data_IF_959772619564
#
_entry.id   IF_959772619564
#
_cell.length_a   1.000
_cell.length_b   1.000
_cell.length_c   1.000
_cell.angle_alpha   90.00
_cell.angle_beta   90.00
_cell.angle_gamma   90.00
#
_symmetry.space_group_name_H-M   'P 1'
#
loop_
_entity.id
_entity.type
_entity.pdbx_description
1 polymer ?
#
# COMPACT_ATOMS: atom_id res chain seq x y z
N UNK A 1 18.84 -13.80 -32.08
CA UNK A 1 19.90 -13.41 -33.05
C UNK A 1 19.62 -11.86 -32.86
N UNK A 2 20.91 -10.99 -32.10
CA UNK A 2 20.39 -9.79 -32.10
C UNK A 2 20.81 -8.92 -33.23
N UNK A 3 19.36 -7.97 -33.90
CA UNK A 3 19.56 -7.69 -35.64
C UNK A 3 20.32 -5.76 -35.19
N UNK A 4 20.52 -5.34 -35.95
CA UNK A 4 21.28 -4.06 -35.63
C UNK A 4 19.83 -3.26 -37.10
N UNK A 5 19.09 -1.99 -36.30
CA UNK A 5 18.73 -1.14 -37.15
C UNK A 5 19.54 -0.51 -37.97
N UNK A 6 18.69 -0.03 -39.15
CA UNK A 6 18.90 1.09 -40.26
C UNK A 6 18.59 2.12 -40.41
N UNK A 7 18.28 3.26 -40.57
CA UNK A 7 17.77 4.70 -40.47
C UNK A 7 16.65 4.37 -41.68
N UNK A 8 15.75 4.47 -41.77
CA UNK A 8 14.45 4.25 -42.87
C UNK A 8 13.01 4.95 -42.44
N UNK A 9 12.87 5.65 -43.35
CA UNK A 9 11.35 6.63 -43.35
C UNK A 9 10.42 5.94 -44.68
N UNK A 10 9.07 5.96 -44.26
CA UNK A 10 8.49 5.78 -45.70
C UNK A 10 6.88 4.77 -45.06
N UNK A 11 6.33 4.98 -46.37
CA UNK A 11 4.98 4.13 -46.23
C UNK A 11 5.45 2.66 -45.99
N UNK A 12 4.82 1.75 -45.34
CA UNK A 12 5.15 0.80 -45.61
C UNK A 12 6.46 0.12 -44.67
N UNK A 13 7.80 0.86 -43.98
CA UNK A 13 8.25 0.40 -43.14
C UNK A 13 8.50 0.45 -41.75
N UNK A 14 8.43 -0.95 -41.69
CA UNK A 14 8.40 -1.65 -40.48
C UNK A 14 9.85 -2.65 -40.49
N UNK A 15 9.98 -3.26 -39.08
CA UNK A 15 10.81 -3.84 -38.86
C UNK A 15 9.87 -5.11 -37.87
N UNK A 16 9.29 -6.05 -39.14
CA UNK A 16 9.05 -7.28 -38.68
C UNK A 16 10.18 -8.28 -38.12
N UNK A 17 10.40 -8.42 -36.87
CA UNK A 17 10.99 -9.52 -35.83
C UNK A 17 10.63 -11.07 -36.13
N UNK A 18 11.55 -11.41 -36.88
CA UNK A 18 11.22 -13.37 -36.79
C UNK A 18 11.50 -14.17 -35.39
N UNK A 19 11.20 -15.26 -35.20
CA UNK A 19 10.84 -15.74 -33.94
C UNK A 19 12.30 -15.64 -33.00
N UNK A 20 12.92 -15.70 -33.55
CA UNK A 20 14.64 -15.49 -32.78
C UNK A 20 15.34 -14.55 -32.67
N UNK A 21 14.61 -13.49 -33.38
CA UNK A 21 15.26 -11.72 -33.47
C UNK A 21 15.07 -11.21 -32.38
N UNK A 22 15.94 -10.46 -31.81
CA UNK A 22 15.76 -9.23 -31.21
C UNK A 22 15.93 -8.21 -31.80
N UNK A 23 16.19 -6.93 -31.09
CA UNK A 23 16.63 -5.07 -32.06
C UNK A 23 17.24 -4.36 -31.49
N UNK A 24 18.07 -3.59 -31.92
CA UNK A 24 18.63 -2.90 -31.50
C UNK A 24 18.38 -1.71 -32.39
N UNK A 25 18.32 -0.54 -31.75
CA UNK A 25 17.90 0.69 -32.62
C UNK A 25 19.11 1.77 -32.11
N UNK A 26 20.03 1.77 -32.90
CA UNK A 26 21.46 2.40 -31.86
C UNK A 26 21.13 3.95 -32.45
N UNK A 27 21.84 4.19 -31.45
CA UNK A 27 22.32 5.95 -31.16
C UNK A 27 22.53 6.60 -32.82
N UNK A 28 21.19 7.56 -33.21
CA UNK A 28 21.63 8.42 -34.55
C UNK A 28 20.93 7.47 -35.56
N UNK A 29 20.26 6.25 -35.49
CA UNK A 29 19.34 5.39 -35.88
C UNK A 29 17.74 6.09 -35.90
N UNK A 30 17.38 6.27 -37.16
CA UNK A 30 15.99 7.08 -36.86
C UNK A 30 14.92 5.96 -37.59
N UNK A 31 14.11 5.46 -37.64
CA UNK A 31 12.87 4.24 -38.22
C UNK A 31 11.80 5.21 -38.01
N UNK A 32 11.18 5.54 -39.21
CA UNK A 32 9.96 6.44 -38.88
C UNK A 32 8.64 5.58 -40.30
N UNK A 33 8.09 5.02 -39.39
CA UNK A 33 6.88 4.42 -40.35
C UNK A 33 5.90 5.58 -40.21
N UNK A 34 5.48 6.03 -41.67
CA UNK A 34 4.20 6.73 -41.40
C UNK A 34 2.67 6.19 -41.57
N UNK A 35 2.74 5.19 -41.90
CA UNK A 35 1.48 4.31 -41.82
C UNK A 35 1.05 3.10 -41.19
N UNK A 36 1.57 2.91 -40.15
CA UNK A 36 1.92 1.47 -39.44
C UNK A 36 2.82 1.75 -38.25
N UNK A 37 3.04 0.43 -38.19
CA UNK A 37 4.09 0.26 -36.56
C UNK A 37 5.48 0.40 -37.08
N UNK A 38 5.77 1.14 -35.87
CA UNK A 38 7.79 0.97 -35.92
C UNK A 38 8.58 -0.22 -35.81
N UNK A 39 7.95 -1.19 -35.17
CA UNK A 39 8.76 -2.69 -34.87
C UNK A 39 7.41 -3.84 -34.65
N UNK A 40 7.43 -4.62 -34.95
CA UNK A 40 6.59 -5.41 -34.81
C UNK A 40 6.97 -7.32 -34.07
N UNK A 41 6.86 -7.73 -33.47
CA UNK A 41 7.03 -9.47 -33.19
C UNK A 41 6.08 -9.83 -32.34
N UNK A 42 5.93 -11.38 -32.12
CA UNK A 42 5.08 -11.95 -31.72
C UNK A 42 5.61 -13.25 -30.98
N UNK A 43 6.54 -13.13 -31.14
CA UNK A 43 7.72 -14.48 -30.49
C UNK A 43 7.74 -14.63 -29.25
N UNK A 44 7.85 -15.21 -28.29
CA UNK A 44 7.65 -15.25 -27.04
C UNK A 44 10.06 -14.57 -26.56
N UNK A 45 9.92 -13.63 -25.72
CA UNK A 45 11.06 -13.52 -25.12
C UNK A 45 11.86 -12.37 -26.16
N UNK A 46 11.16 -11.74 -26.67
CA UNK A 46 11.71 -10.41 -27.55
C UNK A 46 12.37 -9.31 -26.91
N UNK A 47 13.25 -9.19 -27.44
CA UNK A 47 13.45 -7.89 -26.95
C UNK A 47 14.33 -6.45 -28.07
N UNK A 48 13.78 -5.09 -27.53
CA UNK A 48 14.39 -4.31 -28.58
C UNK A 48 14.88 -3.10 -27.43
N UNK A 49 15.76 -2.93 -28.25
CA UNK A 49 16.61 -1.75 -27.21
C UNK A 49 16.60 -1.02 -28.57
N UNK A 50 16.54 0.50 -27.69
CA UNK A 50 16.35 1.71 -28.63
C UNK A 50 17.18 3.05 -27.79
N UNK A 51 18.71 3.58 -28.43
CA UNK A 51 19.38 4.16 -28.07
C UNK A 51 19.15 5.67 -29.48
N UNK A 52 18.66 5.13 -30.48
CA UNK A 52 18.46 5.97 -31.78
C UNK A 52 16.52 6.71 -31.54
N UNK A 53 15.91 6.69 -32.36
CA UNK A 53 14.67 7.14 -32.87
C UNK A 53 13.71 6.40 -33.35
N UNK A 54 12.43 5.85 -32.76
CA UNK A 54 11.48 5.31 -33.30
C UNK A 54 10.26 5.92 -33.38
N UNK A 55 9.47 6.19 -34.86
CA UNK A 55 8.39 6.73 -35.01
C UNK A 55 7.59 5.95 -35.49
N UNK A 56 6.16 5.82 -34.54
CA UNK A 56 4.81 5.14 -35.48
C UNK A 56 3.88 6.05 -36.01
N UNK A 57 3.27 5.37 -36.81
CA UNK A 57 2.07 6.10 -37.09
C UNK A 57 1.16 5.89 -36.28
N UNK A 58 0.88 4.35 -36.24
CA UNK A 58 -0.11 3.36 -35.23
C UNK A 58 1.23 3.34 -34.00
N UNK A 59 1.24 2.22 -33.53
CA UNK A 59 2.39 1.72 -32.17
C UNK A 59 3.98 2.29 -32.80
N UNK A 60 4.70 2.90 -32.29
CA UNK A 60 6.34 3.01 -32.28
C UNK A 60 6.60 1.55 -32.18
N UNK A 61 6.30 0.94 -31.31
CA UNK A 61 6.37 -0.72 -30.96
C UNK A 61 5.40 -1.07 -30.39
N UNK A 62 4.89 -2.64 -30.94
CA UNK A 62 4.36 -3.48 -30.47
C UNK A 62 4.67 -4.96 -30.61
N UNK A 63 4.74 -5.50 -29.42
CA UNK A 63 5.11 -7.02 -29.07
C UNK A 63 4.60 -7.51 -28.60
N UNK A 64 3.76 -8.95 -29.17
CA UNK A 64 3.00 -9.59 -28.89
C UNK A 64 3.44 -10.99 -27.51
N UNK A 65 4.45 -11.06 -28.33
CA UNK A 65 4.92 -12.64 -27.39
C UNK A 65 5.26 -12.54 -25.69
N UNK A 66 4.66 -13.39 -24.95
CA UNK A 66 5.08 -13.60 -23.34
C UNK A 66 6.51 -13.50 -23.37
N UNK A 67 6.63 -12.82 -22.18
CA UNK A 67 8.03 -12.08 -22.13
C UNK A 67 8.60 -11.30 -22.60
N UNK A 68 7.81 -10.12 -23.76
CA UNK A 68 8.58 -9.91 -24.38
C UNK A 68 8.88 -8.18 -23.56
N UNK A 69 10.33 -7.53 -23.74
CA UNK A 69 11.10 -6.50 -23.26
C UNK A 69 11.27 -5.50 -23.92
N UNK A 70 11.13 -4.30 -23.41
CA UNK A 70 11.55 -2.98 -24.68
C UNK A 70 12.42 -2.54 -23.36
N UNK A 71 13.50 -1.66 -24.20
CA UNK A 71 14.89 -0.60 -23.13
C UNK A 71 14.78 0.32 -23.85
N UNK A 72 14.80 1.45 -23.32
CA UNK A 72 14.72 2.90 -23.70
C UNK A 72 16.18 3.76 -23.00
N UNK A 73 17.04 3.26 -23.83
CA UNK A 73 18.31 4.12 -23.10
C UNK A 73 18.12 5.27 -23.20
N UNK A 74 19.59 6.21 -22.32
CA UNK A 74 19.39 7.69 -22.05
C UNK A 74 19.10 8.17 -23.61
N UNK A 75 18.71 8.96 -24.25
CA UNK A 75 18.82 10.01 -25.38
C UNK A 75 17.97 8.98 -26.49
N UNK A 76 17.60 7.98 -26.14
CA UNK A 76 16.71 6.94 -26.79
C UNK A 76 14.97 8.27 -27.08
N UNK A 77 14.57 7.95 -28.08
CA UNK A 77 13.03 8.44 -28.06
C UNK A 77 12.14 7.60 -28.81
N UNK A 78 10.66 7.29 -28.63
CA UNK A 78 9.89 6.53 -28.85
C UNK A 78 9.02 7.93 -28.91
N UNK A 79 8.16 8.01 -30.49
CA UNK A 79 7.42 8.76 -30.88
C UNK A 79 5.80 8.17 -31.46
N UNK A 80 4.66 7.71 -30.64
CA UNK A 80 3.49 7.12 -31.16
C UNK A 80 3.21 8.28 -31.43
N UNK A 81 2.60 8.22 -33.00
CA UNK A 81 1.59 9.39 -33.43
C UNK A 81 0.26 9.73 -33.62
N UNK A 82 -0.39 8.70 -33.77
CA UNK A 82 -1.50 8.58 -33.23
C UNK A 82 -2.29 7.27 -32.50
N UNK A 83 -1.19 6.59 -32.08
CA UNK A 83 -1.45 5.59 -31.63
C UNK A 83 -0.11 5.37 -30.10
N UNK A 84 -0.02 4.14 -29.99
CA UNK A 84 1.01 3.86 -28.53
C UNK A 84 2.67 4.28 -28.68
N UNK A 85 2.80 4.81 -27.65
CA UNK A 85 4.43 4.75 -27.42
C UNK A 85 4.78 3.63 -27.90
N UNK A 86 4.43 2.15 -26.87
CA UNK A 86 4.93 0.68 -26.90
C UNK A 86 3.56 0.14 -26.29
N UNK A 87 3.28 -0.87 -26.89
CA UNK A 87 2.09 -1.76 -26.34
C UNK A 87 3.01 -3.27 -26.88
N UNK A 88 2.39 -3.92 -25.53
CA UNK A 88 2.94 -5.05 -24.82
C UNK A 88 2.14 -6.05 -24.68
N UNK A 89 1.64 -7.05 -25.96
CA UNK A 89 0.47 -7.94 -25.15
C UNK A 89 0.26 -9.05 -24.37
N UNK A 90 1.58 -9.58 -24.20
CA UNK A 90 2.16 -10.37 -23.69
C UNK A 90 2.58 -10.70 -22.06
N UNK A 91 2.11 -11.50 -21.54
CA UNK A 91 2.18 -11.65 -19.76
C UNK A 91 3.89 -11.92 -19.67
N UNK A 92 4.09 -11.11 -18.52
CA UNK A 92 5.57 -11.44 -17.98
C UNK A 92 6.60 -10.18 -18.67
N UNK A 93 5.78 -9.15 -19.30
CA UNK A 93 6.08 -8.15 -20.37
C UNK A 93 7.31 -7.03 -19.68
N UNK A 94 7.95 -6.52 -20.01
CA UNK A 94 8.82 -5.23 -19.20
C UNK A 94 9.36 -4.32 -20.40
N UNK A 95 9.10 -2.75 -19.05
CA UNK A 95 9.72 -1.81 -20.29
C UNK A 95 10.44 -1.60 -19.34
N UNK A 96 11.69 -0.92 -19.56
CA UNK A 96 12.48 0.15 -18.87
C UNK A 96 12.87 1.43 -19.70
N UNK A 97 12.37 2.78 -19.12
CA UNK A 97 12.74 3.71 -19.67
C UNK A 97 14.17 4.68 -19.26
N UNK A 98 14.81 5.09 -19.57
CA UNK A 98 15.41 6.08 -19.27
C UNK A 98 15.64 7.47 -20.30
N UNK A 99 14.85 7.15 -21.52
CA UNK A 99 15.29 7.85 -22.88
C UNK A 99 13.21 8.62 -22.64
N UNK A 100 13.04 8.98 -24.33
CA UNK A 100 11.59 9.69 -23.84
C UNK A 100 10.77 8.62 -24.58
N UNK A 101 9.68 8.82 -23.85
CA UNK A 101 8.57 8.00 -24.78
C UNK A 101 6.99 8.68 -24.80
N UNK A 102 6.32 8.27 -25.87
CA UNK A 102 5.18 9.65 -25.86
C UNK A 102 4.61 8.67 -26.92
N UNK A 103 2.99 8.54 -26.84
CA UNK A 103 2.19 7.94 -27.41
C UNK A 103 0.66 8.56 -27.06
N UNK A 104 -0.01 8.03 -28.30
CA UNK A 104 -1.58 8.02 -27.36
C UNK A 104 -2.07 8.09 -25.87
N UNK A 105 -1.50 6.21 -25.64
CA UNK A 105 -0.71 5.68 -24.44
C UNK A 105 1.04 5.85 -24.72
N UNK A 106 1.80 6.52 -23.77
CA UNK A 106 2.85 6.70 -23.61
C UNK A 106 3.21 5.17 -23.63
N UNK A 107 2.47 4.20 -22.81
CA UNK A 107 2.75 2.27 -22.70
C UNK A 107 2.07 2.12 -22.39
N UNK A 108 1.22 1.01 -23.24
CA UNK A 108 0.57 0.09 -22.47
C UNK A 108 0.93 -1.35 -22.67
N UNK A 109 0.05 -2.12 -21.81
CA UNK A 109 -0.07 -3.41 -21.77
C UNK A 109 -0.46 -4.21 -21.47
N UNK A 110 -1.23 -5.39 -22.29
CA UNK A 110 -2.17 -5.80 -22.22
C UNK A 110 -1.93 -7.33 -22.03
N UNK A 111 -2.98 -8.14 -21.35
CA UNK A 111 -3.09 -9.41 -21.53
C UNK A 111 -4.23 -10.25 -20.48
N UNK A 112 -4.14 -11.56 -21.37
CA UNK A 112 -5.83 -12.08 -20.28
C UNK A 112 -4.94 -13.34 -19.61
N UNK A 113 -5.59 -13.09 -18.58
CA UNK A 113 -5.47 -14.68 -17.45
C UNK A 113 -3.71 -13.98 -16.64
N UNK A 114 -3.13 -15.30 -16.10
CA UNK A 114 -2.46 -14.72 -15.00
C UNK A 114 -1.08 -14.59 -15.65
N UNK A 115 -0.35 -13.25 -15.08
CA UNK A 115 0.69 -12.81 -15.26
C UNK A 115 1.15 -11.52 -14.83
N UNK A 116 2.37 -11.31 -15.20
CA UNK A 116 3.10 -10.21 -14.40
C UNK A 116 3.33 -9.22 -15.76
N UNK A 117 2.91 -7.41 -15.94
CA UNK A 117 3.29 -6.40 -16.25
C UNK A 117 4.29 -5.76 -15.44
N UNK A 118 5.44 -5.47 -15.57
CA UNK A 118 6.05 -4.41 -15.45
C UNK A 118 6.64 -3.21 -16.15
N UNK A 119 6.73 -1.52 -15.60
CA UNK A 119 7.33 -0.70 -16.31
C UNK A 119 8.30 -0.55 -15.27
N UNK A 120 9.16 0.18 -15.56
CA UNK A 120 10.29 0.87 -14.60
C UNK A 120 10.83 2.44 -15.72
N UNK A 121 10.51 3.47 -15.16
CA UNK A 121 10.45 4.33 -15.51
C UNK A 121 11.54 5.75 -14.91
N UNK A 122 13.07 5.48 -15.21
CA UNK A 122 14.25 6.80 -14.74
C UNK A 122 13.72 8.54 -16.13
N UNK A 123 13.17 7.57 -16.75
CA UNK A 123 13.13 9.22 -18.20
C UNK A 123 12.02 9.75 -18.28
N UNK A 124 11.57 10.11 -19.47
CA UNK A 124 10.39 10.89 -19.86
C UNK A 124 9.32 10.20 -20.01
N UNK A 125 8.32 10.16 -20.09
CA UNK A 125 6.83 9.10 -20.09
C UNK A 125 5.41 10.38 -20.14
N UNK A 126 5.33 10.18 -21.51
CA UNK A 126 4.12 11.28 -21.65
C UNK A 126 3.16 10.31 -22.83
N UNK A 127 1.70 10.28 -22.03
CA UNK A 127 0.59 10.31 -22.59
C UNK A 127 -0.39 11.50 -23.25
N UNK A 128 -0.87 11.04 -24.18
CA UNK A 128 -1.97 12.20 -25.05
C UNK A 128 -3.41 12.11 -24.43
N UNK A 129 -3.66 10.92 -23.71
CA UNK A 129 -4.96 10.72 -23.13
C UNK A 129 -3.79 9.95 -21.81
N UNK A 130 -4.15 8.65 -21.25
CA UNK A 130 -3.26 8.08 -20.03
C UNK A 130 -2.15 8.31 -20.78
N UNK A 131 -0.76 8.23 -19.64
CA UNK A 131 0.49 7.92 -19.77
C UNK A 131 1.03 7.05 -19.58
N UNK A 132 0.23 5.72 -18.78
CA UNK A 132 0.61 4.52 -18.44
C UNK A 132 -0.79 3.79 -17.99
N UNK A 133 -1.00 2.80 -19.18
CA UNK A 133 -2.41 1.92 -19.00
C UNK A 133 -1.87 0.44 -18.48
N UNK A 134 -2.34 -0.23 -18.14
CA UNK A 134 -2.28 -1.75 -17.73
C UNK A 134 -3.31 -2.64 -18.05
N UNK A 135 -4.16 -2.90 -18.90
CA UNK A 135 -5.49 -3.54 -19.08
C UNK A 135 -4.72 -4.93 -18.71
N UNK A 136 -5.40 -5.65 -17.81
CA UNK A 136 -5.05 -7.00 -17.05
C UNK A 136 -6.33 -7.61 -16.27
N UNK A 137 -6.64 -9.07 -16.79
CA UNK A 137 -7.14 -9.18 -15.97
C UNK A 137 -6.92 -10.34 -14.14
N UNK A 138 -7.98 -10.04 -13.68
CA UNK A 138 -8.03 -10.61 -12.11
C UNK A 138 -7.07 -11.61 -12.23
N UNK A 139 -6.19 -11.50 -10.86
CA UNK A 139 -5.14 -12.67 -10.71
C UNK A 139 -3.68 -12.22 -11.29
N UNK A 140 -3.66 -11.26 -12.25
CA UNK A 140 -2.32 -10.79 -12.96
C UNK A 140 -1.70 -9.40 -11.93
N UNK A 141 -0.82 -9.45 -11.89
CA UNK A 141 -0.40 -8.07 -11.22
C UNK A 141 1.04 -7.37 -12.20
N UNK A 142 0.73 -5.68 -11.45
CA UNK A 142 1.32 -4.80 -12.17
C UNK A 142 2.61 -4.72 -11.04
N UNK A 143 3.29 -3.65 -11.82
CA UNK A 143 4.49 -3.15 -11.37
C UNK A 143 5.27 -1.83 -11.72
N UNK A 144 4.91 -0.49 -11.33
CA UNK A 144 5.09 1.00 -11.60
C UNK A 144 6.46 1.07 -10.91
N UNK A 145 7.13 1.72 -11.44
CA UNK A 145 8.72 2.24 -10.63
C UNK A 145 8.86 3.54 -11.02
N UNK A 146 8.44 4.34 -10.62
CA UNK A 146 8.73 5.86 -11.35
C UNK A 146 9.81 6.49 -10.46
N UNK A 147 10.36 6.93 -11.23
CA UNK A 147 11.88 7.75 -10.61
C UNK A 147 12.20 8.75 -11.50
N UNK A 148 11.35 8.84 -13.01
CA UNK A 148 11.52 10.12 -13.53
C UNK A 148 10.48 10.82 -13.66
N UNK A 149 9.87 11.34 -15.31
CA UNK A 149 8.50 11.71 -14.65
C UNK A 149 7.43 11.33 -15.89
N UNK A 150 6.12 11.31 -15.74
CA UNK A 150 4.98 10.54 -16.38
C UNK A 150 3.91 11.44 -15.99
N UNK A 151 3.40 11.97 -17.40
CA UNK A 151 2.63 13.09 -17.60
C UNK A 151 1.69 12.73 -18.71
N UNK A 152 0.19 12.17 -18.17
CA UNK A 152 -1.18 12.41 -18.65
C UNK A 152 -1.45 13.83 -19.41
N UNK A 153 -1.61 13.32 -20.56
CA UNK A 153 -2.47 14.14 -21.49
C UNK A 153 -3.93 15.04 -20.69
N UNK A 154 -4.79 14.12 -21.35
CA UNK A 154 -6.32 14.94 -20.89
C UNK A 154 -6.79 13.77 -19.46
N UNK A 155 -6.52 12.43 -18.99
CA UNK A 155 -6.95 11.51 -18.01
C UNK A 155 -5.94 11.50 -17.28
N UNK A 156 -5.66 10.11 -17.09
CA UNK A 156 -4.90 9.35 -16.06
C UNK A 156 -3.02 9.54 -16.10
N UNK A 157 -2.59 9.38 -15.32
CA UNK A 157 -0.96 9.02 -15.50
C UNK A 157 -0.72 7.79 -14.78
N UNK A 158 -1.63 7.29 -14.30
CA UNK A 158 -1.87 5.47 -14.57
C UNK A 158 -3.33 5.22 -14.52
N UNK A 159 -3.53 4.67 -15.61
CA UNK A 159 -4.57 3.11 -15.32
C UNK A 159 -4.57 1.80 -15.21
N UNK A 160 -5.12 1.05 -14.18
CA UNK A 160 -5.29 -0.18 -14.01
C UNK A 160 -6.41 -0.33 -13.70
N UNK A 161 -6.88 -2.17 -14.01
CA UNK A 161 -7.95 -2.56 -14.01
C UNK A 161 -8.26 -3.56 -12.78
N UNK A 162 -8.18 -5.15 -13.07
CA UNK A 162 -8.50 -6.11 -12.30
C UNK A 162 -7.38 -6.46 -11.40
N UNK A 163 -6.29 -6.40 -11.30
CA UNK A 163 -4.78 -6.95 -10.76
C UNK A 163 -4.72 -6.29 -9.48
N UNK A 164 -3.55 -7.17 -9.11
CA UNK A 164 -2.77 -6.62 -7.65
C UNK A 164 -1.93 -5.87 -7.99
N UNK A 165 -2.01 -4.93 -7.46
CA UNK A 165 -1.27 -3.56 -8.26
C UNK A 165 -0.36 -2.41 -7.52
N UNK A 166 0.81 -2.18 -7.88
CA UNK A 166 2.36 -1.78 -6.90
C UNK A 166 2.73 -0.85 -7.27
N UNK A 167 2.29 0.33 -6.94
CA UNK A 167 3.02 1.54 -7.61
C UNK A 167 4.21 2.09 -6.88
N UNK A 168 5.61 2.23 -6.83
CA UNK A 168 6.42 3.19 -6.04
C UNK A 168 6.84 4.26 -7.09
N UNK A 169 6.14 5.53 -6.63
CA UNK A 169 6.25 6.83 -6.82
C UNK A 169 7.54 7.14 -6.28
N UNK A 170 9.00 7.52 -6.97
CA UNK A 170 9.83 8.31 -6.35
C UNK A 170 10.28 9.26 -7.09
N UNK A 171 9.72 9.50 -8.50
CA UNK A 171 9.43 10.69 -9.47
C UNK A 171 8.76 11.73 -9.45
N UNK A 172 7.99 12.09 -10.25
CA UNK A 172 6.99 13.16 -10.60
C UNK A 172 6.02 12.35 -11.23
N UNK A 173 4.40 11.98 -10.83
CA UNK A 173 3.50 12.06 -11.60
C UNK A 173 2.41 13.07 -11.88
N UNK A 174 2.06 13.33 -13.17
CA UNK A 174 1.10 14.56 -13.20
C UNK A 174 -0.11 13.95 -14.27
N UNK A 175 -1.83 13.97 -12.96
CA UNK A 175 -2.37 13.25 -13.51
C UNK A 175 -2.82 12.16 -12.38
N UNK A 176 -4.19 12.11 -12.59
CA UNK A 176 -4.76 10.69 -11.59
C UNK A 176 -4.12 9.68 -11.25
N UNK A 177 -4.19 8.60 -10.64
CA UNK A 177 -3.91 7.29 -10.68
C UNK A 177 -4.67 6.29 -10.26
N UNK A 178 -5.29 5.50 -11.20
CA UNK A 178 -6.67 4.69 -11.08
C UNK A 178 -6.46 3.34 -10.60
N UNK A 179 -6.41 2.69 -9.38
CA UNK A 179 -5.71 1.62 -9.12
C UNK A 179 -6.65 0.07 -9.45
N UNK A 180 -7.79 0.32 -9.54
CA UNK A 180 -8.97 -0.42 -10.16
C UNK A 180 -9.32 -1.24 -8.93
N UNK A 181 -9.64 -2.71 -9.15
CA UNK A 181 -10.04 -3.69 -8.46
C UNK A 181 -8.86 -4.28 -8.00
N UNK A 182 -8.46 -4.95 -6.95
CA UNK A 182 -7.20 -5.49 -6.63
C UNK A 182 -7.00 -5.90 -4.94
N UNK A 183 -5.49 -5.99 -4.63
CA UNK A 183 -5.10 -5.45 -3.26
C UNK A 183 -3.77 -4.44 -3.62
N UNK A 184 -4.33 -3.46 -3.55
CA UNK A 184 -3.18 -2.48 -4.12
C UNK A 184 -2.16 -1.71 -3.50
N UNK A 185 -0.93 -1.51 -3.89
CA UNK A 185 -0.16 -0.75 -2.95
C UNK A 185 0.40 0.46 -3.34
N UNK A 186 -0.06 1.79 -3.15
CA UNK A 186 0.74 2.85 -3.16
C UNK A 186 2.15 3.48 -2.76
N UNK A 187 2.89 3.69 -3.02
CA UNK A 187 3.98 4.52 -2.23
C UNK A 187 4.46 5.44 -2.81
N UNK A 188 3.93 6.47 -2.53
CA UNK A 188 3.89 7.71 -2.76
C UNK A 188 5.57 8.62 -1.82
N UNK A 189 6.09 7.77 -0.88
CA UNK A 189 7.33 8.27 -0.24
C UNK A 189 8.08 8.80 -0.91
N UNK A 190 8.59 10.10 -1.41
CA UNK A 190 9.75 10.84 -1.92
C UNK A 190 9.43 10.91 -3.44
N UNK A 191 8.25 10.71 -3.76
CA UNK A 191 7.75 11.14 -4.75
C UNK A 191 6.88 12.55 -5.03
N UNK A 192 6.60 12.88 -5.71
CA UNK A 192 5.29 13.88 -6.81
C UNK A 192 4.26 13.55 -6.99
N UNK A 193 3.16 13.44 -6.66
CA UNK A 193 1.65 13.46 -7.53
C UNK A 193 1.49 14.87 -7.53
N UNK A 194 0.43 15.08 -8.64
CA UNK A 194 0.12 16.16 -9.31
C UNK A 194 -1.46 15.39 -9.63
N UNK A 195 -2.33 14.98 -8.88
CA UNK A 195 -3.81 14.20 -8.81
C UNK A 195 -4.04 13.75 -7.81
N UNK A 196 -4.72 12.64 -7.64
CA UNK A 196 -5.87 11.89 -7.05
C UNK A 196 -5.51 10.36 -6.50
N UNK A 197 -4.93 9.53 -5.61
CA UNK A 197 -4.79 7.96 -6.15
C UNK A 197 -6.09 7.59 -5.97
N UNK A 198 -6.66 6.73 -6.53
CA UNK A 198 -8.04 5.84 -6.16
C UNK A 198 -7.64 4.79 -6.07
N UNK A 199 -7.60 3.99 -4.87
CA UNK A 199 -7.95 2.59 -4.55
C UNK A 199 -8.84 1.60 -5.65
N UNK A 200 -10.59 2.14 -5.43
CA UNK A 200 -10.83 1.75 -6.08
C UNK A 200 -11.90 0.18 -5.35
N UNK A 201 -12.00 -0.94 -5.76
CA UNK A 201 -12.38 -2.52 -5.25
C UNK A 201 -11.14 -2.79 -4.79
N UNK A 202 -10.91 -3.25 -3.00
CA UNK A 202 -10.62 -4.32 -2.62
C UNK A 202 -9.50 -3.65 -1.31
N UNK A 203 -8.84 -4.46 -0.76
CA UNK A 203 -8.28 -4.07 0.58
C UNK A 203 -7.00 -2.74 0.27
N UNK A 204 -6.76 -1.73 0.04
CA UNK A 204 -5.92 -1.39 -0.47
C UNK A 204 -4.84 -0.96 0.53
N UNK A 205 -3.09 -0.38 0.36
CA UNK A 205 -2.20 0.04 0.97
C UNK A 205 -1.84 1.32 -0.10
N UNK A 206 -2.32 2.50 1.69
CA UNK A 206 -1.63 3.84 0.71
C UNK A 206 0.02 4.34 1.72
N UNK A 207 0.86 4.47 1.20
CA UNK A 207 1.95 4.64 2.16
C UNK A 207 2.46 6.44 1.44
N UNK A 208 1.93 7.05 2.46
CA UNK A 208 1.85 8.56 2.42
C UNK A 208 3.15 9.12 2.37
N UNK A 209 3.46 10.33 1.63
CA UNK A 209 5.08 11.06 1.83
C UNK A 209 5.29 12.27 2.60
N UNK A 210 6.00 12.54 2.19
CA UNK A 210 6.18 14.33 3.04
C UNK A 210 5.28 15.40 2.28
N UNK A 211 4.37 15.28 0.91
CA UNK A 211 4.15 16.42 -0.36
C UNK A 211 2.72 16.19 0.47
N UNK A 212 2.02 17.34 -0.59
CA UNK A 212 0.59 17.09 -0.50
C UNK A 212 -0.11 15.76 -1.12
N UNK A 213 -0.61 15.27 -0.76
CA UNK A 213 -1.33 13.80 -1.56
C UNK A 213 -2.98 13.70 -1.10
N UNK A 214 -3.12 13.34 -2.12
CA UNK A 214 -5.17 12.91 -2.24
C UNK A 214 -4.90 11.94 -2.18
N UNK A 215 -5.70 11.00 -1.43
CA UNK A 215 -5.96 9.63 -1.32
C UNK A 215 -7.71 9.05 -1.19
N UNK A 216 -8.22 8.71 -1.72
CA UNK A 216 -9.51 7.81 -2.05
C UNK A 216 -8.77 6.42 -2.20
N UNK A 217 -9.94 5.75 -0.72
CA UNK A 217 -9.49 4.41 -0.48
C UNK A 217 -10.71 3.48 -1.66
N UNK A 218 -11.57 3.95 -1.75
CA UNK A 218 -12.81 3.38 -2.83
C UNK A 218 -13.85 2.82 -1.44
N UNK A 219 -14.05 1.48 -2.07
CA UNK A 219 -14.85 0.57 -1.14
C UNK A 219 -14.07 -0.49 -0.38
N UNK A 220 -14.33 -1.46 0.47
CA UNK A 220 -13.31 -2.01 1.27
C UNK A 220 -12.68 -1.64 2.41
N UNK A 221 -11.68 -1.89 2.71
CA UNK A 221 -10.78 -1.78 4.13
C UNK A 221 -9.56 -1.76 3.31
N UNK A 222 -9.47 -0.03 3.57
CA UNK A 222 -7.99 0.19 3.06
C UNK A 222 -7.26 1.18 4.12
N UNK A 223 -6.10 1.10 4.09
CA UNK A 223 -5.21 1.82 4.72
C UNK A 223 -4.39 2.47 4.72
N UNK A 224 -4.03 3.52 5.11
CA UNK A 224 -3.35 5.00 5.36
C UNK A 224 -1.76 4.33 6.05
N UNK A 225 -0.38 4.41 5.62
CA UNK A 225 0.55 4.02 6.36
C UNK A 225 1.60 5.32 6.52
N UNK A 226 1.94 5.48 7.75
CA UNK A 226 2.98 6.84 7.97
C UNK A 226 4.44 6.04 8.19
N UNK A 227 4.42 4.50 8.84
CA UNK A 227 5.72 3.89 8.95
C UNK A 227 6.78 4.73 9.66
N UNK A 228 7.24 5.24 8.45
CA UNK A 228 8.43 6.18 8.01
C UNK A 228 8.77 7.37 8.40
N UNK A 229 7.59 8.02 8.87
CA UNK A 229 7.12 9.21 9.09
C UNK A 229 8.04 9.99 10.76
N UNK A 230 8.26 10.69 11.22
CA UNK A 230 8.44 10.82 12.91
C UNK A 230 6.50 11.17 13.44
N UNK A 231 6.64 11.95 14.43
CA UNK A 231 5.42 11.93 15.37
C UNK A 231 4.84 13.13 14.11
N UNK A 232 3.44 12.73 14.20
CA UNK A 232 2.29 13.40 13.49
C UNK A 232 0.81 13.28 14.11
N UNK A 233 0.22 13.90 13.90
CA UNK A 233 -1.26 13.63 14.00
C UNK A 233 -2.03 13.55 12.35
N UNK A 234 -3.13 12.50 12.87
CA UNK A 234 -3.94 12.22 11.68
C UNK A 234 -5.10 12.12 12.36
N UNK A 235 -6.18 12.75 11.19
CA UNK A 235 -7.60 12.72 11.81
C UNK A 235 -8.29 12.83 10.57
N UNK A 236 -8.92 11.32 9.98
CA UNK A 236 -9.52 10.93 9.02
C UNK A 236 -10.85 12.08 8.74
N UNK A 237 -11.91 12.52 9.80
CA UNK A 237 -12.91 13.34 9.74
C UNK A 237 -12.54 15.01 9.36
N UNK A 238 -11.41 15.60 10.35
CA UNK A 238 -10.84 16.76 9.76
C UNK A 238 -9.63 17.21 9.90
N UNK A 239 -9.29 16.47 8.24
CA UNK A 239 -7.80 16.74 7.26
C UNK A 239 -6.94 18.55 7.95
N UNK A 240 -7.84 18.96 8.99
CA UNK A 240 -7.43 20.51 8.80
C UNK A 240 -6.47 20.33 10.09
N UNK A 241 -6.41 19.40 10.93
CA UNK A 241 -5.61 19.10 12.27
C UNK A 241 -4.29 17.82 11.80
N UNK A 242 -4.40 17.97 10.66
CA UNK A 242 -3.08 17.17 10.27
C UNK A 242 -1.86 17.68 10.22
N UNK A 243 -0.64 16.83 10.67
CA UNK A 243 0.89 17.51 11.00
C UNK A 243 1.97 16.57 10.37
N UNK A 244 2.65 17.03 10.42
CA UNK A 244 4.03 16.21 10.11
C UNK A 244 3.74 15.61 8.68
N UNK A 245 3.77 14.86 7.81
CA UNK A 245 3.73 13.83 6.82
C UNK A 245 2.11 14.13 6.59
N UNK A 246 1.38 13.86 7.07
CA UNK A 246 -0.50 14.28 6.83
C UNK A 246 -0.77 15.16 6.26
N UNK A 247 0.21 16.99 6.41
CA UNK A 247 -0.09 18.17 6.77
C UNK A 247 -0.33 18.84 5.49
N UNK A 248 -2.17 18.59 5.10
CA UNK A 248 -2.14 19.38 4.17
C UNK A 248 -2.85 18.42 2.83
N UNK A 249 -2.19 16.88 3.55
CA UNK A 249 -3.17 15.84 2.57
C UNK A 249 -4.68 15.73 2.86
N UNK A 250 -5.64 14.97 1.75
CA UNK A 250 -7.11 14.77 1.94
C UNK A 250 -6.85 13.31 1.86
N UNK A 251 -7.90 12.56 2.16
CA UNK A 251 -8.48 11.29 2.47
C UNK A 251 -10.04 11.45 2.80
N UNK A 252 -10.37 9.99 1.81
CA UNK A 252 -11.80 9.69 1.80
C UNK A 252 -11.46 8.13 1.40
N UNK A 253 -12.25 7.39 2.14
CA UNK A 253 -12.33 6.07 2.40
C UNK A 253 -11.34 5.48 3.02
N UNK A 254 -10.95 5.78 4.24
CA UNK A 254 -9.75 4.97 4.68
C UNK A 254 -10.07 4.32 6.08
N UNK A 255 -10.21 3.27 6.55
CA UNK A 255 -10.72 2.67 7.72
C UNK A 255 -9.12 2.27 8.44
N UNK A 256 -8.70 2.11 7.65
CA UNK A 256 -7.04 1.77 8.73
C UNK A 256 -5.81 2.61 8.62
N UNK A 257 -5.42 2.70 9.45
CA UNK A 257 -4.32 4.18 10.03
C UNK A 257 -3.23 3.54 10.65
N UNK A 258 -2.26 4.05 10.32
CA UNK A 258 -0.82 3.27 11.00
C UNK A 258 0.53 4.55 11.06
N UNK A 259 0.50 4.77 12.47
CA UNK A 259 1.66 5.71 12.28
C UNK A 259 2.46 5.58 12.08
N UNK A 260 3.81 5.90 13.21
CA UNK A 260 4.93 6.31 12.70
C UNK A 260 5.54 5.14 13.43
N UNK A 261 7.08 4.58 13.35
CA UNK A 261 7.42 3.44 13.86
C UNK A 261 8.22 3.88 15.34
N UNK A 262 8.46 5.73 15.27
CA UNK A 262 9.12 6.01 16.16
C UNK A 262 8.74 7.26 16.81
N UNK A 263 7.63 8.25 16.21
CA UNK A 263 7.44 9.25 16.74
C UNK A 263 5.81 9.21 17.86
N UNK A 264 5.78 9.83 18.94
CA UNK A 264 4.38 10.15 19.19
C UNK A 264 3.36 10.36 18.71
N UNK A 265 2.53 9.66 18.02
CA UNK A 265 1.66 10.18 17.49
C UNK A 265 0.18 10.21 17.77
N UNK A 266 -0.78 10.69 17.09
CA UNK A 266 -1.84 11.27 17.31
C UNK A 266 -3.23 10.72 15.97
N UNK A 267 -3.61 9.90 16.68
CA UNK A 267 -4.58 8.89 15.77
C UNK A 267 -5.93 8.80 15.79
N UNK A 268 -6.50 9.34 14.93
CA UNK A 268 -8.44 9.91 15.25
C UNK A 268 -9.19 9.09 13.74
N UNK A 269 -10.01 8.09 14.04
CA UNK A 269 -10.58 7.62 13.63
C UNK A 269 -11.57 8.38 12.12
N UNK A 270 -12.12 7.88 11.87
CA UNK A 270 -13.63 8.72 11.91
C UNK A 270 -15.05 7.90 12.14
N UNK A 271 -16.52 8.26 12.24
CA UNK A 271 -17.51 7.69 12.74
C UNK A 271 -18.22 6.26 12.27
N UNK A 272 -17.17 5.09 11.54
CA UNK A 272 -17.26 3.90 11.48
C UNK A 272 -16.46 3.01 11.86
N UNK A 273 -16.08 1.43 11.47
CA UNK A 273 -14.59 0.64 12.04
C UNK A 273 -14.01 1.24 11.27
N UNK A 274 -13.17 1.31 12.63
CA UNK A 274 -11.39 1.59 12.45
C UNK A 274 -10.55 0.48 12.80
N UNK A 275 -9.17 0.66 11.86
CA UNK A 275 -8.17 -0.22 12.57
C UNK A 275 -6.84 0.71 13.03
N UNK A 276 -7.03 1.47 13.95
CA UNK A 276 -5.62 2.01 14.55
C UNK A 276 -4.29 1.03 15.13
N UNK A 277 -3.33 1.72 14.35
CA UNK A 277 -2.30 1.09 15.27
C UNK A 277 -1.22 2.13 15.52
N UNK A 278 -0.63 2.64 16.62
CA UNK A 278 0.43 3.61 16.34
C UNK A 278 1.96 3.19 16.46
N UNK A 279 2.40 1.71 16.72
CA UNK A 279 3.53 1.23 16.61
C UNK A 279 4.43 1.35 17.74
N UNK A 280 5.37 2.90 17.44
CA UNK A 280 6.06 2.66 18.16
C UNK A 280 6.38 4.45 18.76
N UNK A 281 6.69 4.36 19.98
CA UNK A 281 5.84 6.02 20.58
C UNK A 281 5.71 5.76 21.92
N UNK A 282 4.51 7.25 22.04
CA UNK A 282 3.89 7.16 23.43
C UNK A 282 2.37 7.60 22.41
N UNK A 283 1.52 6.53 21.95
CA UNK A 283 0.60 7.64 21.14
C UNK A 283 -0.78 7.68 21.72
N UNK A 284 -1.63 8.52 20.73
CA UNK A 284 -2.87 9.31 21.70
C UNK A 284 -3.59 8.17 20.40
N UNK A 285 -4.47 6.82 20.36
CA UNK A 285 -5.22 6.66 19.76
C UNK A 285 -6.98 6.78 19.84
N UNK A 286 -7.62 7.53 18.84
CA UNK A 286 -9.18 7.70 19.01
C UNK A 286 -9.96 7.23 18.26
N UNK A 287 -10.83 5.98 18.33
CA UNK A 287 -11.82 5.00 17.24
C UNK A 287 -12.94 5.85 17.31
N UNK A 288 -13.78 6.61 17.55
CA UNK A 288 -14.76 7.48 17.61
C UNK A 288 -15.85 6.48 17.75
N UNK A 289 -16.69 6.80 16.67
CA UNK A 289 -18.19 6.21 17.23
C UNK A 289 -17.69 4.66 16.00
N UNK A 290 -17.89 3.69 16.07
CA UNK A 290 -17.45 2.47 15.35
C UNK A 290 -17.10 1.53 15.88
N UNK A 291 -17.09 -0.12 15.31
CA UNK A 291 -16.40 -1.29 16.10
C UNK A 291 -14.70 -1.07 16.06
N UNK A 292 -14.29 -0.47 16.34
CA UNK A 292 -12.91 0.09 16.09
C UNK A 292 -11.94 -1.07 16.91
N UNK A 293 -10.55 -1.30 16.08
CA UNK A 293 -9.46 -2.71 16.66
C UNK A 293 -8.33 -1.38 16.60
N UNK A 294 -7.88 -0.92 18.02
CA UNK A 294 -6.70 -0.09 18.51
C UNK A 294 -5.93 -1.19 18.90
N UNK A 295 -4.45 -0.99 18.71
CA UNK A 295 -3.00 -1.41 18.90
C UNK A 295 -2.29 0.04 19.21
N UNK A 296 -2.17 0.18 20.09
CA UNK A 296 -1.03 0.88 20.54
C UNK A 296 0.73 0.50 19.99
N UNK A 297 0.77 -0.60 20.24
CA UNK A 297 2.13 -1.32 20.23
C UNK A 297 2.92 -0.63 21.28
N UNK A 298 4.02 -0.43 20.85
CA UNK A 298 4.99 -0.38 21.89
C UNK A 298 4.93 1.16 22.40
N UNK A 299 4.84 1.32 23.66
CA UNK A 299 4.86 2.79 23.98
C UNK A 299 3.96 2.50 25.32
N UNK A 300 3.49 3.85 25.88
CA UNK A 300 2.84 3.92 26.73
C UNK A 300 1.75 4.89 26.65
N UNK A 301 0.59 3.69 25.55
CA UNK A 301 -0.24 4.71 24.64
C UNK A 301 -1.63 5.21 25.75
N UNK A 302 -1.97 6.15 24.87
CA UNK A 302 -3.60 6.72 25.26
C UNK A 302 -4.81 6.13 24.00
N UNK A 303 -5.33 5.23 24.87
CA UNK A 303 -6.37 4.30 23.80
C UNK A 303 -7.70 4.41 24.02
N UNK A 304 -8.59 5.61 23.18
CA UNK A 304 -10.34 5.99 23.62
C UNK A 304 -10.98 4.92 22.30
N UNK A 305 -11.54 3.85 22.72
CA UNK A 305 -12.38 3.08 21.88
C UNK A 305 -13.36 4.39 21.17
N UNK A 306 -14.16 4.62 22.13
CA UNK A 306 -15.14 5.73 21.77
C UNK A 306 -16.82 5.32 21.84
N UNK A 307 -17.38 4.83 20.61
CA UNK A 307 -18.96 4.72 20.53
C UNK A 307 -19.08 3.08 19.79
N UNK A 308 -18.95 2.03 20.48
CA UNK A 308 -19.24 0.54 20.06
C UNK A 308 -19.13 -0.43 20.25
N UNK A 309 -18.52 -1.09 19.45
CA UNK A 309 -17.85 -2.62 19.95
C UNK A 309 -16.10 -2.38 20.02
N UNK A 310 -15.57 -2.45 21.03
CA UNK A 310 -14.22 -1.95 20.56
C UNK A 310 -13.54 -3.56 21.24
N UNK A 311 -11.97 -3.28 20.22
CA UNK A 311 -11.02 -4.22 20.57
C UNK A 311 -9.69 -3.38 20.73
N UNK A 312 -9.24 -3.66 21.91
CA UNK A 312 -7.79 -3.08 22.16
C UNK A 312 -6.92 -4.65 22.20
N UNK A 313 -6.37 -4.18 21.24
CA UNK A 313 -5.34 -5.57 21.09
C UNK A 313 -3.89 -5.74 21.18
N UNK A 314 -3.62 -6.44 21.85
CA UNK A 314 -2.21 -6.61 22.30
C UNK A 314 -1.17 -8.13 21.76
N UNK A 315 -0.11 -7.72 20.98
CA UNK A 315 0.67 -8.59 20.05
C UNK A 315 1.77 -8.96 20.55
N UNK A 316 2.45 -8.24 21.40
CA UNK A 316 3.49 -8.30 22.02
C UNK A 316 3.69 -8.05 23.64
N UNK A 317 4.24 -8.50 24.93
CA UNK A 317 4.26 -8.26 25.77
C UNK A 317 5.21 -6.88 26.19
N UNK A 318 5.39 -6.25 24.94
CA UNK A 318 5.97 -5.19 24.70
C UNK A 318 4.59 -3.73 24.87
N UNK A 319 3.79 -4.13 24.40
CA UNK A 319 2.55 -3.22 24.31
C UNK A 319 1.87 -2.90 25.05
N UNK A 320 2.45 -3.78 26.63
CA UNK A 320 1.51 -3.09 27.91
C UNK A 320 2.15 -2.20 28.50
N UNK A 321 0.92 -1.31 29.14
CA UNK A 321 1.75 -0.12 29.82
C UNK A 321 0.57 1.09 29.96
N UNK A 322 -0.50 0.84 28.53
CA UNK A 322 -1.43 1.70 28.18
C UNK A 322 -2.53 1.89 29.31
N UNK A 323 -2.55 3.03 28.74
CA UNK A 323 -4.43 3.90 29.69
C UNK A 323 -5.31 3.58 28.45
N UNK A 324 -6.26 2.73 29.10
CA UNK A 324 -8.01 2.69 27.80
C UNK A 324 -8.88 3.67 28.56
N UNK A 325 -9.11 4.73 27.96
CA UNK A 325 -9.68 5.69 28.87
C UNK A 325 -11.13 5.34 28.93
N UNK A 326 -11.70 4.91 28.29
CA UNK A 326 -13.42 4.60 28.24
C UNK A 326 -13.94 2.85 27.90
N UNK A 327 -13.26 2.03 28.34
CA UNK A 327 -13.64 0.58 28.10
C UNK A 327 -14.89 0.48 28.65
N UNK A 328 -16.16 -0.05 28.03
CA UNK A 328 -17.10 -0.63 28.59
C UNK A 328 -17.55 -1.92 28.55
N UNK A 329 -17.10 -2.64 29.87
CA UNK A 329 -17.38 -3.83 30.23
C UNK A 329 -18.95 -4.59 29.51
N UNK A 330 -19.31 -3.85 28.85
CA UNK A 330 -20.63 -4.58 28.09
C UNK A 330 -20.36 -4.76 26.48
N UNK A 331 -19.58 -4.00 26.24
CA UNK A 331 -19.15 -3.84 24.45
C UNK A 331 -18.05 -4.17 23.92
N UNK A 332 -16.62 -3.76 25.13
CA UNK A 332 -15.56 -3.75 24.53
C UNK A 332 -15.02 -5.01 24.79
N UNK A 333 -13.63 -5.46 24.32
CA UNK A 333 -13.08 -6.84 24.51
C UNK A 333 -11.14 -6.39 24.19
N UNK A 334 -10.59 -7.19 25.46
CA UNK A 334 -9.26 -7.01 25.45
C UNK A 334 -8.88 -7.81 24.75
N UNK A 335 -8.29 -8.20 23.69
CA UNK A 335 -7.74 -9.00 22.82
C UNK A 335 -5.74 -9.13 23.03
N UNK A 336 -5.59 -10.53 22.98
CA UNK A 336 -4.33 -10.86 23.03
C UNK A 336 -3.92 -12.08 21.94
N UNK A 337 -2.90 -11.74 21.56
CA UNK A 337 -2.27 -13.06 20.81
C UNK A 337 -1.47 -14.15 21.48
N UNK A 338 -2.17 -15.49 21.40
CA UNK A 338 -1.78 -16.38 22.15
C UNK A 338 -0.51 -17.53 21.48
N UNK A 339 0.00 -16.61 20.45
CA UNK A 339 2.00 -16.72 20.08
C UNK A 339 2.33 -15.82 21.08
N UNK A 340 1.93 -15.02 22.07
CA UNK A 340 2.91 -14.38 22.58
C UNK A 340 2.36 -14.74 24.38
N UNK A 341 0.94 -14.35 24.76
CA UNK A 341 0.66 -14.94 25.93
C UNK A 341 0.37 -16.27 26.32
N UNK A 342 0.90 -16.56 26.76
CA UNK A 342 1.13 -18.40 27.31
C UNK A 342 0.15 -18.76 28.55
N UNK A 343 -0.39 -19.73 29.10
CA UNK A 343 -0.89 -20.46 29.47
C UNK A 343 -2.38 -20.75 29.16
N UNK A 344 -3.12 -20.50 28.28
CA UNK A 344 -4.03 -20.35 27.54
C UNK A 344 -4.10 -21.48 26.24
N UNK A 345 -4.24 -22.41 26.26
CA UNK A 345 -3.62 -23.26 24.91
C UNK A 345 -5.12 -23.68 24.11
N UNK A 346 -6.05 -22.64 24.14
CA UNK A 346 -7.23 -22.54 23.64
C UNK A 346 -7.76 -21.63 23.02
N UNK A 347 -8.00 -21.15 21.88
CA UNK A 347 -8.94 -19.87 21.23
C UNK A 347 -10.08 -19.71 22.25
N UNK A 348 -11.06 -17.86 22.46
CA UNK A 348 -11.76 -17.95 23.17
C UNK A 348 -11.52 -17.04 24.23
N UNK A 349 -12.84 -17.19 24.86
CA UNK A 349 -12.93 -16.29 26.39
C UNK A 349 -12.07 -16.76 27.43
N UNK A 350 -11.24 -15.73 28.32
CA UNK A 350 -10.61 -16.08 29.78
C UNK A 350 -11.39 -17.34 30.49
N UNK A 351 -10.63 -18.19 30.89
CA UNK A 351 -11.73 -19.01 31.54
C UNK A 351 -11.46 -18.38 33.30
N UNK A 352 -12.69 -18.64 33.51
CA UNK A 352 -13.31 -17.65 34.63
C UNK A 352 -12.00 -17.92 35.81
N UNK A 353 -11.17 -19.36 36.11
CA UNK A 353 -10.23 -19.99 37.13
C UNK A 353 -8.83 -19.24 37.21
N UNK A 354 -8.73 -18.46 35.62
CA UNK A 354 -8.01 -17.66 35.15
C UNK A 354 -7.55 -16.24 35.10
N UNK A 355 -8.89 -15.71 35.80
CA UNK A 355 -9.14 -14.50 36.03
C UNK A 355 -9.13 -13.66 37.18
N UNK A 356 -8.28 -12.96 37.36
CA UNK A 356 -7.96 -12.39 39.36
C UNK A 356 -9.03 -10.83 39.13
N UNK A 357 -10.15 -10.70 40.01
CA UNK A 357 -10.52 -9.46 40.54
C UNK A 357 -10.40 -8.96 41.68
N UNK A 358 -9.49 -8.17 42.14
CA UNK A 358 -9.29 -8.11 43.81
C UNK A 358 -8.47 -6.33 44.06
N UNK A 359 -7.72 -6.58 45.16
CA UNK A 359 -7.40 -4.85 45.80
C UNK A 359 -5.51 -4.81 45.18
N UNK A 360 -5.25 -6.19 44.52
CA UNK A 360 -3.60 -6.25 44.45
C UNK A 360 -3.19 -6.88 43.00
N UNK A 361 -2.13 -6.18 42.56
CA UNK A 361 -1.64 -6.31 41.50
C UNK A 361 -0.87 -7.79 41.40
N UNK A 362 -1.11 -8.74 42.35
CA UNK A 362 -0.56 -9.97 42.21
C UNK A 362 -1.74 -11.33 41.98
N UNK A 363 -1.09 -12.09 41.31
CA UNK A 363 -1.94 -13.98 41.68
C UNK A 363 -1.93 -14.39 42.61
N UNK A 364 -2.60 -14.69 43.37
CA UNK A 364 -3.19 -15.77 44.47
C UNK A 364 -3.00 -17.14 44.05
N UNK A 365 -2.81 -17.71 42.82
CA UNK A 365 -2.79 -18.68 42.70
C UNK A 365 -2.22 -19.10 41.48
N UNK A 366 -1.51 -20.91 40.94
CA UNK A 366 -0.83 -20.49 39.83
C UNK A 366 -1.82 -20.84 38.27
N UNK A 367 -3.34 -20.68 38.80
CA UNK A 367 -4.01 -20.87 37.43
C UNK A 367 -4.03 -19.30 36.78
N UNK A 368 -4.57 -18.16 37.88
CA UNK A 368 -4.26 -16.89 37.61
C UNK A 368 -3.33 -16.44 36.14
N UNK A 369 -4.01 -15.80 35.62
CA UNK A 369 -3.29 -15.20 34.24
C UNK A 369 -3.38 -14.09 33.53
N UNK A 370 -4.71 -13.18 34.23
CA UNK A 370 -5.21 -11.61 34.19
C UNK A 370 -5.72 -11.83 35.36
N UNK A 371 -5.19 -10.25 36.20
CA UNK A 371 -4.89 -9.71 37.70
C UNK A 371 -5.92 -8.42 36.98
N UNK A 372 -6.87 -8.01 37.73
CA UNK A 372 -7.23 -6.79 37.75
C UNK A 372 -7.43 -6.40 39.45
N UNK A 373 -6.38 -5.08 39.37
CA UNK A 373 -6.75 -4.18 40.96
C UNK A 373 -8.02 -3.30 40.78
N UNK A 374 -8.80 -3.71 41.13
CA UNK A 374 -10.16 -2.41 41.62
C UNK A 374 -9.52 -1.26 42.31
N UNK A 375 -8.65 -1.52 43.00
CA UNK A 375 -8.11 0.32 43.74
C UNK A 375 -7.41 1.30 42.97
N UNK A 376 -6.74 0.58 41.03
CA UNK A 376 -5.91 1.29 40.93
C UNK A 376 -6.29 1.22 39.15
N UNK A 377 -7.30 0.47 38.89
CA UNK A 377 -7.63 0.52 37.61
C UNK A 377 -7.07 -0.62 36.39
N UNK A 378 -6.10 -1.11 37.20
CA UNK A 378 -4.41 -2.14 36.51
C UNK A 378 -4.67 -3.36 35.73
N UNK A 379 -4.96 -3.70 34.97
CA UNK A 379 -4.59 -5.13 34.22
C UNK A 379 -3.32 -5.50 34.14
N UNK A 380 -2.61 -6.83 34.81
CA UNK A 380 -1.56 -7.19 34.85
C UNK A 380 -1.95 -8.63 34.05
N UNK A 381 -0.80 -9.00 33.19
CA UNK A 381 -0.33 -10.55 32.56
C UNK A 381 0.30 -11.58 33.92
N UNK A 382 0.18 -12.44 34.46
CA UNK A 382 1.26 -13.33 35.03
C UNK A 382 1.61 -14.47 34.06
N UNK A 383 2.85 -14.08 33.44
CA UNK A 383 3.49 -14.78 32.08
C UNK A 383 3.72 -16.32 32.60
N UNK A 384 4.27 -16.59 33.99
CA UNK A 384 5.03 -17.87 34.12
C UNK A 384 3.83 -18.63 34.91
N UNK A 385 2.78 -18.35 35.34
CA UNK A 385 2.12 -19.06 36.24
C UNK A 385 2.59 -19.27 37.76
N UNK A 386 3.28 -18.68 38.12
CA UNK A 386 4.02 -18.81 39.44
C UNK A 386 3.11 -18.67 40.51
N UNK A 387 1.86 -17.88 40.23
CA UNK A 387 1.21 -17.20 41.33
C UNK A 387 1.96 -16.70 42.36
N UNK A 388 1.95 -16.53 43.27
CA UNK A 388 2.09 -15.88 44.36
C UNK A 388 3.70 -15.35 44.26
N UNK A 389 4.30 -15.80 43.50
CA UNK A 389 6.14 -15.41 42.89
C UNK A 389 5.76 -14.69 41.83
N UNK A 390 4.60 -13.77 41.59
CA UNK A 390 4.47 -12.55 40.53
C UNK A 390 5.81 -12.29 39.55
N UNK A 391 5.51 -12.17 38.80
CA UNK A 391 6.58 -11.60 37.66
C UNK A 391 6.00 -10.91 37.09
N UNK A 392 4.72 -10.41 37.10
CA UNK A 392 3.54 -9.75 35.79
C UNK A 392 4.38 -8.86 35.19
N UNK A 393 3.23 -8.64 33.53
CA UNK A 393 3.63 -7.42 32.85
C UNK A 393 2.24 -6.56 33.01
N UNK A 394 2.49 -5.71 32.97
CA UNK A 394 1.49 -4.54 32.69
C UNK A 394 0.93 -4.33 31.41
N UNK A 395 -0.43 -4.62 31.56
CA UNK A 395 -1.21 -4.75 30.24
C UNK A 395 -1.85 -3.30 30.17
N UNK A 396 -2.77 -3.05 30.77
CA UNK A 396 -3.72 -1.35 30.87
C UNK A 396 -3.68 -0.89 32.15
N UNK A 397 -4.31 0.15 32.07
CA UNK A 397 -4.84 1.10 33.06
C UNK A 397 -6.41 1.45 32.51
N UNK A 398 -7.23 1.04 33.03
CA UNK A 398 -8.35 1.28 33.15
C UNK A 398 -9.47 2.44 34.10
N UNK A 399 -10.46 2.97 33.78
CA UNK A 399 -10.97 3.55 34.92
C UNK A 399 -10.94 3.47 36.36
N UNK A 400 -10.77 3.96 37.15
CA UNK A 400 -11.50 2.92 38.74
C UNK A 400 -12.47 3.05 39.06
N UNK A 401 -12.73 1.49 39.09
CA UNK A 401 -14.34 1.33 38.78
C UNK A 401 -15.01 0.61 37.72
N UNK A 402 -14.55 -0.20 37.16
CA UNK A 402 -14.67 -0.72 35.83
C UNK A 402 -15.04 -1.92 36.02
N UNK A 403 -16.11 -2.33 36.04
CA UNK A 403 -16.54 -3.97 36.34
C UNK A 403 -16.22 -5.20 35.76
N UNK A 404 -14.76 -5.40 35.51
CA UNK A 404 -13.91 -6.34 34.62
C UNK A 404 -14.65 -7.76 34.62
N UNK A 405 -15.04 -8.19 33.94
CA UNK A 405 -15.21 -10.16 34.17
C UNK A 405 -13.97 -10.80 33.11
N UNK A 406 -14.07 -11.91 33.54
CA UNK A 406 -13.43 -12.79 32.63
C UNK A 406 -13.96 -13.00 31.19
N UNK A 407 -14.95 -12.79 30.97
CA UNK A 407 -15.58 -12.50 29.51
C UNK A 407 -15.12 -11.11 28.88
N UNK A 408 -14.10 -10.35 29.20
CA UNK A 408 -14.15 -9.09 28.67
C UNK A 408 -12.16 -9.31 27.91
N UNK A 409 -12.20 -10.26 28.03
CA UNK A 409 -10.44 -10.67 27.80
C UNK A 409 -10.84 -11.96 27.00
N UNK A 410 -10.24 -11.97 25.45
CA UNK A 410 -10.46 -12.49 24.58
C UNK A 410 -8.62 -13.45 23.91
N UNK A 411 -8.54 -14.29 23.74
CA UNK A 411 -7.38 -15.08 23.42
C UNK A 411 -7.25 -15.46 22.02
N UNK A 412 -6.54 -14.98 20.88
CA UNK A 412 -6.86 -15.28 19.22
C UNK A 412 -5.63 -16.43 18.99
#
# INVERSE_FOLDING_TARGET
>A
MLIKAKTKAGVGIQYNLTATQNLIVEKGISLRSIDNFGVFGEAAKQTVTVEGLIIGVDDAIRLQGVGAQVTVAAGGRILGSNDDGIELSGANSLITNRGTIQGYYGTYQHFDGAGKATLINHGTLIGREDAVNFDLDAGSKTLLKNFGIITAGSDDALETYDSDDTVINKGTMWGDIELGSGKDIYDGRGGILIGTVNGADGDDLFRAGAGIERFDGGNDFDTLEFRTAKALTVDLNDNSLNTGWAKGDSYFGMDGLVGSATGNDRLFGHDGENRLVGLGGNDLLDGRDGADTLIGAAGKDTLTGGGGTDIFRYNALTDGGDVVTDFDPFLDTFEFARSVFKGLDLAGVLPSEQFLSGTTNKATTAAHRIIYNENNGQIWYDRDGSGVKFKGVLIATVTVGTELSNGDFLFV
#
